data_IF_635813959948
#
_entry.id   IF_635813959948
#
_cell.length_a   1.000
_cell.length_b   1.000
_cell.length_c   1.000
_cell.angle_alpha   90.00
_cell.angle_beta   90.00
_cell.angle_gamma   90.00
#
_symmetry.space_group_name_H-M   'P 1'
#
loop_
_entity.id
_entity.type
_entity.pdbx_description
1 polymer ?
#
# COMPACT_ATOMS: atom_id res chain seq x y z
N UNK A 1 -6.36 -25.62 -2.65
CA UNK A 1 -5.72 -24.60 -1.70
C UNK A 1 -5.35 -23.23 -2.33
N UNK A 2 -6.40 -22.52 -1.89
CA UNK A 2 -6.05 -21.42 -2.41
C UNK A 2 -4.76 -20.92 -1.75
N UNK A 3 -3.33 -20.95 -2.94
CA UNK A 3 -1.94 -20.19 -3.17
C UNK A 3 -1.76 -19.11 -3.42
N UNK A 4 -1.90 -17.41 -2.95
CA UNK A 4 -1.45 -16.79 -4.09
C UNK A 4 -0.08 -16.01 -3.91
N UNK A 5 0.16 -15.33 -4.95
CA UNK A 5 1.76 -14.65 -5.14
C UNK A 5 1.28 -13.19 -4.86
N UNK A 6 2.24 -12.69 -4.72
CA UNK A 6 1.96 -11.04 -4.80
C UNK A 6 3.22 -10.66 -4.96
N UNK A 7 3.20 -9.77 -6.00
CA UNK A 7 4.74 -9.14 -6.43
C UNK A 7 4.83 -7.77 -5.37
N UNK A 8 5.25 -7.03 -4.89
CA UNK A 8 5.74 -5.95 -4.10
C UNK A 8 6.37 -4.81 -4.79
N UNK A 9 6.34 -3.58 -5.48
CA UNK A 9 7.68 -2.69 -5.92
C UNK A 9 7.79 -2.03 -4.72
N UNK A 10 8.76 -1.73 -5.02
CA UNK A 10 9.54 -0.31 -3.92
C UNK A 10 9.89 0.29 -4.48
N UNK A 11 9.09 2.08 -4.62
CA UNK A 11 9.63 3.33 -5.03
C UNK A 11 9.98 4.38 -3.91
N UNK A 12 11.33 5.22 -4.23
CA UNK A 12 11.63 6.18 -3.56
C UNK A 12 11.44 7.20 -4.24
N UNK A 13 10.57 8.19 -3.24
CA UNK A 13 9.72 9.42 -3.70
C UNK A 13 10.94 10.54 -3.43
N UNK A 14 11.77 10.29 -2.89
CA UNK A 14 12.98 11.15 -2.84
C UNK A 14 14.28 11.68 -4.20
N UNK A 15 13.10 12.02 -5.20
CA UNK A 15 13.89 12.51 -6.65
C UNK A 15 14.22 13.76 -7.06
N UNK A 16 14.82 13.26 -8.10
CA UNK A 16 15.42 14.44 -8.48
C UNK A 16 14.35 15.21 -9.30
N UNK A 17 13.97 16.50 -9.87
CA UNK A 17 13.25 17.44 -10.27
C UNK A 17 13.29 16.82 -11.73
N UNK A 18 14.28 16.72 -13.06
CA UNK A 18 14.50 15.47 -13.80
C UNK A 18 13.58 14.47 -13.86
N UNK A 19 13.43 13.47 -13.03
CA UNK A 19 12.70 12.56 -13.20
C UNK A 19 10.98 12.93 -12.53
N UNK A 20 10.64 13.61 -12.02
CA UNK A 20 9.28 14.31 -11.88
C UNK A 20 8.83 14.71 -13.39
N UNK A 21 9.54 15.50 -14.19
CA UNK A 21 9.52 15.86 -15.40
C UNK A 21 9.52 15.03 -16.49
N UNK A 22 9.84 13.37 -16.10
CA UNK A 22 9.64 12.61 -17.16
C UNK A 22 8.42 11.73 -16.82
N UNK A 23 8.06 11.90 -15.28
CA UNK A 23 6.70 11.12 -14.88
C UNK A 23 5.62 11.55 -15.12
N UNK A 24 5.80 13.38 -15.61
CA UNK A 24 4.89 14.36 -15.21
C UNK A 24 3.58 13.96 -16.73
N UNK A 25 3.89 13.51 -17.85
CA UNK A 25 3.46 13.15 -18.78
C UNK A 25 2.38 11.76 -18.69
N UNK A 26 3.31 11.16 -18.18
CA UNK A 26 2.21 9.29 -17.34
C UNK A 26 1.01 9.71 -16.62
N UNK A 27 1.06 11.00 -16.36
CA UNK A 27 -0.52 10.96 -14.88
C UNK A 27 -1.35 11.46 -16.50
N UNK A 28 -2.57 11.28 -15.84
CA UNK A 28 -3.58 11.62 -16.64
C UNK A 28 -4.19 12.98 -15.82
N UNK A 29 -5.27 13.64 -16.54
CA UNK A 29 -5.54 14.79 -16.66
C UNK A 29 -6.09 15.49 -14.97
N UNK A 30 -6.81 14.01 -14.75
CA UNK A 30 -7.24 14.44 -12.95
C UNK A 30 -5.93 14.60 -12.20
N UNK A 31 -4.95 13.37 -11.99
CA UNK A 31 -3.88 12.87 -11.32
C UNK A 31 -3.13 15.20 -11.65
N UNK A 32 -2.95 15.21 -12.66
CA UNK A 32 -1.91 16.45 -12.39
C UNK A 32 -2.94 17.60 -11.75
N UNK A 33 -4.04 17.39 -12.07
CA UNK A 33 -4.57 18.70 -11.18
C UNK A 33 -4.53 18.42 -9.89
N UNK A 34 -4.83 17.33 -9.13
CA UNK A 34 -4.51 16.58 -7.85
C UNK A 34 -3.38 17.03 -7.33
N UNK A 35 -2.28 17.03 -8.39
CA UNK A 35 -0.82 17.25 -7.87
C UNK A 35 -0.34 18.69 -7.71
N UNK A 36 -1.30 19.50 -8.90
CA UNK A 36 -1.22 21.11 -8.81
C UNK A 36 -1.97 21.50 -7.57
N UNK A 37 -2.66 20.71 -6.47
CA UNK A 37 -3.49 21.30 -5.50
C UNK A 37 -2.68 21.21 -4.23
N UNK A 38 -1.40 20.32 -4.37
CA UNK A 38 -0.54 20.57 -2.79
C UNK A 38 -0.13 21.67 -2.69
N UNK A 39 -0.65 21.97 -1.64
CA UNK A 39 0.01 23.05 -0.52
C UNK A 39 1.57 23.06 -1.14
N UNK A 40 2.53 22.02 -0.51
CA UNK A 40 3.54 22.06 -0.23
C UNK A 40 4.49 21.07 -1.18
N UNK A 41 5.54 21.39 -1.67
CA UNK A 41 6.63 20.94 -3.28
C UNK A 41 6.50 19.06 -2.35
N UNK A 42 7.06 19.18 -1.49
CA UNK A 42 6.94 17.95 -1.40
C UNK A 42 6.15 16.64 -1.70
N UNK A 43 5.08 17.28 -0.98
CA UNK A 43 3.74 16.61 -0.89
C UNK A 43 3.10 16.53 -2.83
N UNK A 44 3.35 17.38 -3.52
CA UNK A 44 3.49 17.69 -4.84
C UNK A 44 4.23 16.27 -5.49
N UNK A 45 5.19 16.71 -5.32
CA UNK A 45 6.74 15.42 -5.72
C UNK A 45 6.32 13.70 -5.39
N UNK A 46 5.90 13.57 -3.89
CA UNK A 46 5.69 12.40 -3.97
C UNK A 46 4.36 12.10 -4.04
N UNK A 47 3.25 12.42 -4.24
CA UNK A 47 2.06 12.29 -5.06
C UNK A 47 2.57 11.83 -6.88
N UNK A 48 2.68 12.54 -7.26
CA UNK A 48 3.32 12.60 -8.72
C UNK A 48 4.07 11.31 -8.49
N UNK A 49 5.38 11.49 -8.33
CA UNK A 49 6.22 10.06 -7.98
C UNK A 49 5.23 9.07 -7.56
N UNK A 50 4.67 8.88 -7.23
CA UNK A 50 3.34 7.41 -6.19
C UNK A 50 3.01 7.31 -7.43
N UNK A 51 1.92 8.02 -8.17
CA UNK A 51 1.20 7.81 -9.38
C UNK A 51 2.08 7.23 -10.61
N UNK A 52 3.30 7.92 -11.08
CA UNK A 52 4.42 7.80 -11.71
C UNK A 52 4.65 6.29 -11.49
N UNK A 53 5.10 5.86 -10.22
CA UNK A 53 5.46 4.59 -10.33
C UNK A 53 4.07 3.56 -10.29
N UNK A 54 2.87 3.82 -9.69
CA UNK A 54 2.21 2.44 -9.86
C UNK A 54 1.51 2.55 -11.94
N UNK A 55 1.74 3.23 -12.57
CA UNK A 55 1.91 3.32 -14.13
C UNK A 55 2.68 2.74 -14.46
N UNK A 56 4.15 2.88 -14.50
CA UNK A 56 5.05 1.83 -14.58
C UNK A 56 5.23 0.93 -14.54
N UNK A 57 4.50 0.38 -13.34
CA UNK A 57 4.42 -1.33 -12.76
C UNK A 57 3.33 -2.05 -13.19
N UNK A 58 2.08 -0.79 -13.74
CA UNK A 58 0.89 -1.57 -14.31
C UNK A 58 1.30 -1.42 -15.82
N UNK A 59 1.76 -0.49 -16.57
CA UNK A 59 2.37 -0.42 -17.91
C UNK A 59 3.15 -1.67 -18.23
N UNK A 60 4.20 -2.35 -17.33
CA UNK A 60 5.13 -3.32 -17.46
C UNK A 60 4.32 -4.41 -17.43
N UNK A 61 3.46 -4.62 -16.54
CA UNK A 61 2.60 -5.75 -16.31
C UNK A 61 1.56 -5.88 -18.04
N UNK A 62 1.22 -4.96 -18.43
CA UNK A 62 -0.36 -4.56 -19.33
C UNK A 62 0.82 -4.34 -21.03
N UNK A 63 2.10 -4.58 -20.52
CA UNK A 63 2.63 -3.80 -22.35
C UNK A 63 2.49 -2.83 -22.53
N UNK A 64 1.82 -1.90 -21.81
CA UNK A 64 1.85 -0.62 -22.42
C UNK A 64 2.42 0.47 -21.77
N UNK A 65 2.79 1.54 -22.65
CA UNK A 65 3.32 2.91 -22.15
C UNK A 65 2.17 2.98 -20.87
N UNK A 66 3.30 3.95 -19.86
CA UNK A 66 2.83 3.85 -18.21
C UNK A 66 1.52 4.92 -18.64
N UNK A 67 1.40 5.98 -19.62
CA UNK A 67 0.53 7.07 -20.05
C UNK A 67 -0.75 7.03 -20.20
N UNK A 68 -0.86 5.51 -21.14
CA UNK A 68 -2.07 4.78 -21.70
C UNK A 68 -2.58 3.78 -20.41
N UNK A 69 -2.10 3.62 -19.37
CA UNK A 69 -3.27 3.04 -18.45
C UNK A 69 -3.95 3.78 -18.04
N UNK A 70 -5.17 2.60 -18.00
CA UNK A 70 -6.62 4.02 -17.71
C UNK A 70 -6.82 3.13 -16.29
N UNK A 71 -6.88 4.13 -15.53
CA UNK A 71 -7.50 4.11 -14.19
C UNK A 71 -8.56 4.43 -13.41
N UNK A 72 -9.58 4.42 -12.85
CA UNK A 72 -10.72 4.68 -12.24
C UNK A 72 -10.28 4.47 -10.75
N UNK A 73 -10.41 6.01 -10.12
CA UNK A 73 -10.08 5.99 -8.60
C UNK A 73 -11.64 6.91 -8.12
N UNK A 74 -12.82 6.69 -8.54
CA UNK A 74 -13.64 7.39 -8.42
C UNK A 74 -13.95 6.76 -7.01
N UNK A 75 -14.45 7.46 -5.78
CA UNK A 75 -14.75 7.41 -4.16
C UNK A 75 -16.28 6.89 -4.93
N UNK A 76 -16.54 5.95 -4.08
CA UNK A 76 -18.18 4.97 -4.07
C UNK A 76 -18.97 6.12 -3.19
N UNK A 77 -18.35 7.06 -2.10
CA UNK A 77 -19.36 7.66 -1.08
C UNK A 77 -19.89 9.07 -2.03
N UNK A 78 -18.69 9.91 -2.82
CA UNK A 78 -18.75 11.33 -2.76
C UNK A 78 -18.59 11.24 -4.18
N UNK A 79 -18.10 9.91 -5.09
CA UNK A 79 -17.87 10.44 -6.63
C UNK A 79 -16.42 10.92 -7.09
N UNK A 80 -15.55 11.53 -5.66
CA UNK A 80 -14.64 11.69 -6.06
C UNK A 80 -13.38 10.80 -6.39
N UNK A 81 -12.05 11.62 -7.06
CA UNK A 81 -11.20 11.09 -7.56
C UNK A 81 -9.99 10.56 -6.08
N UNK A 82 -10.45 10.15 -5.11
CA UNK A 82 -10.07 9.46 -4.11
C UNK A 82 -10.26 8.32 -3.78
N UNK A 83 -11.12 7.64 -4.51
CA UNK A 83 -11.51 6.14 -4.23
C UNK A 83 -10.14 5.00 -4.40
N UNK A 84 -10.64 3.87 -4.12
CA UNK A 84 -9.22 2.93 -4.32
C UNK A 84 -8.85 2.61 -5.69
N UNK A 85 -7.58 3.09 -6.34
CA UNK A 85 -7.43 2.87 -7.43
C UNK A 85 -7.74 1.21 -8.27
N UNK A 86 -8.03 1.17 -9.69
CA UNK A 86 -8.42 0.00 -10.07
C UNK A 86 -8.42 0.30 -11.59
N UNK A 87 -8.16 -0.98 -12.26
CA UNK A 87 -8.05 -1.31 -14.20
C UNK A 87 -9.61 -0.43 -14.35
N UNK A 88 -9.38 0.57 -15.77
CA UNK A 88 -10.54 1.09 -16.17
C UNK A 88 -10.42 0.44 -17.54
N UNK A 89 -11.56 0.82 -18.44
CA UNK A 89 -11.48 0.49 -19.93
C UNK A 89 -11.70 -0.98 -20.51
N UNK A 90 -10.58 -0.97 -21.13
CA UNK A 90 -10.24 -2.40 -21.90
C UNK A 90 -9.62 -3.65 -20.90
N UNK A 91 -9.43 -2.83 -20.02
CA UNK A 91 -7.83 -3.82 -19.20
C UNK A 91 -8.77 -4.49 -17.73
N UNK A 92 -9.92 -3.48 -17.56
CA UNK A 92 -10.99 -3.76 -16.31
C UNK A 92 -11.21 -4.99 -15.99
N UNK A 93 -11.50 -6.04 -17.05
CA UNK A 93 -11.75 -7.39 -17.08
C UNK A 93 -10.37 -8.36 -16.66
N UNK A 94 -9.16 -7.84 -16.61
CA UNK A 94 -8.43 -8.82 -16.28
C UNK A 94 -8.05 -9.21 -14.88
N UNK A 95 -7.71 -9.88 -14.45
CA UNK A 95 -7.67 -10.18 -13.02
C UNK A 95 -6.56 -9.64 -12.25
N UNK A 96 -6.13 -8.70 -12.91
CA UNK A 96 -5.06 -7.92 -11.81
C UNK A 96 -5.73 -6.95 -11.08
N UNK A 97 -5.38 -7.44 -9.46
CA UNK A 97 -5.65 -6.56 -8.54
C UNK A 97 -4.78 -5.62 -8.01
N UNK A 98 -4.57 -3.92 -7.06
CA UNK A 98 -3.70 -3.65 -7.35
C UNK A 98 -3.76 -2.87 -5.62
N UNK A 99 -2.52 -2.64 -4.77
CA UNK A 99 -2.91 -1.79 -3.73
C UNK A 99 -1.62 -0.74 -4.10
N UNK A 100 -1.83 0.47 -3.11
CA UNK A 100 -0.96 1.19 -3.37
C UNK A 100 -0.61 2.13 -2.03
N UNK A 101 0.47 2.02 -1.30
CA UNK A 101 0.77 2.78 0.01
C UNK A 101 1.57 3.74 -0.13
N UNK A 102 2.00 4.82 0.69
CA UNK A 102 2.92 5.52 0.59
C UNK A 102 3.06 6.23 1.77
N UNK A 103 4.54 6.37 2.38
CA UNK A 103 4.97 7.44 3.68
C UNK A 103 6.24 7.62 4.03
N UNK A 104 6.12 9.25 4.15
CA UNK A 104 7.53 9.87 4.01
C UNK A 104 7.92 9.64 2.12
N UNK A 105 9.16 9.41 1.93
CA UNK A 105 9.71 9.13 0.61
C UNK A 105 10.22 7.62 0.13
N UNK A 106 9.24 6.90 0.96
CA UNK A 106 8.71 5.60 0.34
C UNK A 106 7.49 5.04 -0.22
N UNK A 107 7.05 4.00 -1.18
CA UNK A 107 6.19 4.01 -1.85
C UNK A 107 5.59 2.41 -2.15
N UNK A 108 5.08 1.89 -2.00
CA UNK A 108 4.74 0.09 -2.05
C UNK A 108 3.75 0.32 -3.05
N UNK A 109 4.06 -0.83 -3.95
CA UNK A 109 2.84 -1.03 -5.08
C UNK A 109 2.92 -2.44 -4.84
N UNK A 110 1.59 -2.87 -4.49
CA UNK A 110 1.79 -4.50 -4.19
C UNK A 110 0.63 -4.71 -5.96
N UNK A 111 0.88 -6.34 -6.29
CA UNK A 111 0.58 -6.78 -7.79
C UNK A 111 -0.21 -7.92 -7.36
N UNK A 112 -1.17 -8.89 -7.59
CA UNK A 112 -2.01 -9.95 -7.39
C UNK A 112 -2.90 -10.34 -8.76
N UNK A 113 -2.77 -11.11 -9.37
CA UNK A 113 -3.24 -11.72 -10.62
C UNK A 113 -4.28 -12.73 -10.01
N UNK A 114 -4.62 -12.91 -8.91
CA UNK A 114 -5.39 -14.31 -7.81
C UNK A 114 -6.10 -13.70 -7.34
N UNK A 115 -6.61 -12.48 -6.64
CA UNK A 115 -7.82 -11.62 -5.82
C UNK A 115 -7.41 -10.58 -5.19
N UNK A 116 -8.28 -9.82 -4.35
CA UNK A 116 -7.67 -8.72 -3.57
C UNK A 116 -6.12 -8.97 -3.04
N UNK A 117 -6.06 -7.36 -2.95
CA UNK A 117 -4.64 -7.43 -2.09
C UNK A 117 -4.57 -5.89 -1.73
N UNK A 118 -3.88 -5.72 -0.56
CA UNK A 118 -3.78 -4.63 0.48
C UNK A 118 -2.29 -4.38 0.45
N UNK A 119 -2.05 -3.26 0.44
CA UNK A 119 -0.48 -2.98 0.86
C UNK A 119 -0.64 -1.99 1.83
N UNK A 120 0.53 -1.78 2.76
CA UNK A 120 0.86 -0.62 3.58
C UNK A 120 2.11 -0.58 3.94
N UNK A 121 2.64 0.90 4.37
CA UNK A 121 4.13 1.14 4.60
C UNK A 121 3.91 2.34 5.69
N UNK A 122 4.46 2.27 6.49
CA UNK A 122 4.46 3.36 7.67
C UNK A 122 5.75 3.82 8.12
N UNK A 123 6.28 5.04 7.65
CA UNK A 123 7.63 5.52 8.41
C UNK A 123 7.30 6.57 9.91
N UNK A 124 8.18 6.09 10.70
CA UNK A 124 7.87 6.59 11.96
C UNK A 124 8.55 7.55 12.08
N UNK A 125 7.76 8.98 12.31
CA UNK A 125 8.28 10.21 12.49
C UNK A 125 8.98 10.21 13.60
N UNK A 126 9.70 11.45 13.66
CA UNK A 126 11.17 11.11 14.43
C UNK A 126 10.54 12.21 15.57
N UNK A 127 10.79 11.88 16.60
CA UNK A 127 10.60 12.29 18.24
C UNK A 127 9.04 12.03 19.05
N UNK A 128 8.64 10.85 18.04
CA UNK A 128 7.12 10.18 18.60
C UNK A 128 7.23 9.60 19.49
N UNK A 129 6.50 9.46 20.49
CA UNK A 129 6.62 8.58 21.58
C UNK A 129 5.29 8.40 21.98
N UNK A 130 5.14 7.00 22.91
CA UNK A 130 3.94 6.35 22.74
C UNK A 130 2.79 6.82 23.61
N UNK A 131 2.65 8.16 24.09
CA UNK A 131 1.60 8.83 24.76
C UNK A 131 1.30 9.49 23.26
N UNK A 132 1.73 9.97 22.41
CA UNK A 132 1.20 10.61 21.56
C UNK A 132 0.71 9.35 20.46
N UNK A 133 0.44 8.39 20.84
CA UNK A 133 0.02 6.86 19.36
C UNK A 133 -1.41 7.00 19.77
N UNK A 134 -2.24 7.39 18.56
CA UNK A 134 -3.61 6.82 18.95
C UNK A 134 -4.01 5.13 19.07
N UNK A 135 -3.42 4.76 20.65
CA UNK A 135 -3.36 2.83 21.25
C UNK A 135 -4.87 3.00 21.03
N UNK A 136 -5.90 3.75 20.63
CA UNK A 136 -7.28 2.88 20.61
C UNK A 136 -7.36 3.08 19.36
N UNK A 137 -6.52 2.70 18.29
CA UNK A 137 -6.63 1.71 17.49
C UNK A 137 -6.39 0.58 17.34
N UNK A 138 -5.83 0.28 18.37
CA UNK A 138 -4.93 -1.00 18.96
C UNK A 138 -6.36 -1.88 19.44
N UNK A 139 -6.44 -3.28 19.40
CA UNK A 139 -7.04 -3.85 19.87
C UNK A 139 -6.43 -3.94 21.48
N UNK A 140 -7.21 -4.68 22.68
CA UNK A 140 -6.72 -4.66 23.92
C UNK A 140 -5.79 -5.90 24.42
N UNK A 141 -5.50 -6.49 23.36
CA UNK A 141 -4.15 -7.70 23.00
C UNK A 141 -3.31 -6.74 22.58
N UNK A 142 -3.16 -6.27 21.43
CA UNK A 142 -2.28 -5.29 21.04
C UNK A 142 -1.53 -4.42 21.84
N UNK A 143 -2.58 -3.66 22.44
CA UNK A 143 -2.00 -2.70 24.03
C UNK A 143 -1.53 -3.61 24.82
N UNK A 144 -1.87 -4.36 25.43
CA UNK A 144 -1.28 -5.36 26.80
C UNK A 144 0.58 -5.91 25.74
N UNK A 145 0.71 -6.03 24.47
CA UNK A 145 1.50 -6.58 23.94
C UNK A 145 2.64 -5.30 23.74
N UNK A 146 2.32 -4.11 23.24
CA UNK A 146 2.65 -2.65 23.36
C UNK A 146 3.28 -2.59 25.03
N UNK A 147 2.80 -2.49 25.76
CA UNK A 147 3.02 -1.99 27.22
C UNK A 147 4.34 -2.86 27.66
N UNK A 148 4.42 -4.37 27.18
CA UNK A 148 5.38 -5.28 27.54
C UNK A 148 6.73 -4.95 27.05
N UNK A 149 6.46 -4.21 26.13
CA UNK A 149 7.71 -3.91 25.28
C UNK A 149 8.69 -2.72 25.85
N UNK A 150 9.79 -2.60 25.38
CA UNK A 150 10.38 -1.63 25.57
C UNK A 150 10.65 -0.19 25.18
N UNK A 151 10.60 0.84 25.58
CA UNK A 151 9.98 1.87 25.15
C UNK A 151 10.24 2.53 23.42
N UNK A 152 11.17 2.29 23.41
CA UNK A 152 11.77 2.43 21.79
C UNK A 152 11.41 1.32 20.79
N UNK A 153 10.76 0.08 20.92
CA UNK A 153 10.56 -0.99 20.09
C UNK A 153 8.86 -1.01 20.49
N UNK A 154 8.24 -0.22 21.62
CA UNK A 154 6.91 -0.17 21.18
C UNK A 154 6.43 0.57 20.36
N UNK A 155 6.83 1.88 19.85
CA UNK A 155 6.56 2.71 19.15
C UNK A 155 6.86 1.98 17.60
N UNK A 156 7.63 1.37 17.45
CA UNK A 156 7.89 0.44 15.85
C UNK A 156 7.15 -0.73 15.84
N UNK A 157 6.67 -1.27 17.04
CA UNK A 157 5.32 -2.24 17.27
C UNK A 157 4.27 -1.50 17.00
N UNK A 158 3.86 -0.34 17.68
CA UNK A 158 2.52 0.34 17.08
C UNK A 158 2.58 0.19 15.44
N UNK A 159 3.43 0.98 14.91
CA UNK A 159 3.40 1.31 13.60
C UNK A 159 3.74 0.18 12.70
N UNK A 160 4.30 -1.19 13.30
CA UNK A 160 4.15 -2.60 12.61
C UNK A 160 2.33 -3.16 12.52
N UNK A 161 1.90 -3.09 13.88
CA UNK A 161 0.35 -3.38 13.88
C UNK A 161 -0.41 -2.43 13.10
N UNK A 162 -0.27 -1.40 13.25
CA UNK A 162 -1.18 -0.30 12.24
C UNK A 162 -0.97 -0.91 11.00
N UNK A 163 0.43 -1.01 10.18
CA UNK A 163 0.38 -0.87 8.48
C UNK A 163 0.14 -2.59 8.11
N UNK A 164 -0.31 -3.59 9.56
CA UNK A 164 -1.06 -4.88 8.86
C UNK A 164 -2.34 -4.50 9.19
N UNK A 165 -3.28 -4.18 9.84
CA UNK A 165 -4.27 -3.82 9.79
C UNK A 165 -4.54 -2.90 8.40
N UNK A 166 -3.88 -1.87 8.25
CA UNK A 166 -4.04 -0.94 6.91
C UNK A 166 -3.61 -1.70 5.92
N UNK A 167 -2.94 -2.42 5.51
CA UNK A 167 -2.59 -3.36 4.57
C UNK A 167 -3.94 -4.63 4.48
N UNK A 168 -4.51 -5.25 5.42
CA UNK A 168 -5.82 -5.94 5.73
C UNK A 168 -6.86 -5.27 4.81
N UNK A 169 -7.30 -3.50 5.78
CA UNK A 169 -8.23 -2.82 5.53
C UNK A 169 -8.80 -2.21 3.86
N UNK A 170 -7.59 -2.05 4.10
CA UNK A 170 -7.37 -1.75 2.22
C UNK A 170 -7.29 -2.89 1.03
N UNK A 171 -7.09 -4.37 1.40
CA UNK A 171 -7.03 -5.37 0.76
C UNK A 171 -8.83 -5.67 0.88
N UNK A 172 -9.68 -5.76 1.82
CA UNK A 172 -11.22 -6.15 1.81
C UNK A 172 -11.64 -4.60 1.22
N UNK A 173 -10.98 -3.63 0.90
CA UNK A 173 -11.92 -2.52 0.24
C UNK A 173 -12.44 -1.61 1.43
N UNK A 174 -12.52 -1.84 2.46
CA UNK A 174 -13.62 -1.01 3.76
C UNK A 174 -12.88 0.27 4.28
N UNK A 175 -11.47 0.40 4.09
CA UNK A 175 -10.44 1.27 4.76
C UNK A 175 -10.86 1.53 6.53
N UNK A 176 -11.28 2.67 6.79
CA UNK A 176 -11.32 3.02 8.03
C UNK A 176 -13.01 3.01 8.17
N UNK A 177 -13.83 2.98 7.51
CA UNK A 177 -15.02 2.05 7.71
C UNK A 177 -15.51 1.51 9.07
N UNK A 178 -14.48 0.65 9.01
CA UNK A 178 -14.39 -0.33 10.29
C UNK A 178 -13.01 0.45 11.15
N UNK A 179 -13.39 0.30 12.41
CA UNK A 179 -12.48 0.82 13.34
C UNK A 179 -11.69 -0.43 13.26
N UNK A 180 -10.20 -0.16 12.90
CA UNK A 180 -9.17 -0.73 13.18
C UNK A 180 -9.20 -1.30 14.84
N UNK A 181 -9.50 -1.08 16.32
CA UNK A 181 -9.56 -2.11 17.42
C UNK A 181 -10.25 -3.72 16.78
N UNK A 182 -11.30 -3.40 16.35
CA UNK A 182 -12.17 -4.47 15.67
C UNK A 182 -11.34 -5.54 14.76
N UNK A 183 -10.47 -5.19 13.93
CA UNK A 183 -9.51 -6.21 13.79
C UNK A 183 -8.23 -6.89 14.20
N UNK A 184 -8.86 -8.57 14.38
CA UNK A 184 -8.23 -8.98 15.10
C UNK A 184 -6.90 -9.95 14.32
N UNK A 185 -5.58 -9.62 14.72
CA UNK A 185 -4.20 -10.40 13.96
C UNK A 185 -3.70 -11.28 15.33
N UNK A 186 -3.97 -12.50 14.60
CA UNK A 186 -3.42 -13.71 15.01
C UNK A 186 -2.23 -14.25 14.40
N UNK A 187 -1.30 -14.20 15.11
CA UNK A 187 0.21 -14.55 14.57
C UNK A 187 0.13 -16.33 14.07
N UNK A 188 0.42 -16.66 12.90
CA UNK A 188 0.75 -17.63 12.23
C UNK A 188 2.20 -18.24 11.97
N UNK A 189 3.07 -17.69 12.04
CA UNK A 189 4.34 -17.83 11.77
C UNK A 189 5.12 -15.78 12.33
N UNK A 190 6.28 -16.13 11.62
CA UNK A 190 7.05 -14.73 12.54
C UNK A 190 6.93 -13.36 12.09
N UNK A 191 6.55 -13.71 10.86
CA UNK A 191 6.20 -12.32 10.20
C UNK A 191 4.38 -12.42 9.66
N UNK A 192 3.83 -13.47 9.84
CA UNK A 192 2.86 -13.95 9.16
C UNK A 192 1.57 -13.79 10.09
N UNK A 193 0.30 -13.27 9.90
CA UNK A 193 -0.92 -12.97 10.73
C UNK A 193 -2.08 -13.78 9.55
N UNK A 194 -3.23 -13.97 10.40
CA UNK A 194 -4.09 -14.21 10.19
C UNK A 194 -4.98 -13.04 10.51
N UNK A 195 -5.61 -12.29 8.88
CA UNK A 195 -6.35 -11.27 9.75
C UNK A 195 -7.60 -11.31 9.64
N UNK A 196 -8.74 -11.00 10.56
CA UNK A 196 -10.22 -11.36 9.88
C UNK A 196 -10.60 -9.87 11.33
N UNK A 197 -12.17 -9.52 10.58
CA UNK A 197 -13.40 -8.57 10.93
C UNK A 197 -14.21 -9.33 10.57
N UNK A 198 -15.84 -9.41 11.14
CA UNK A 198 -17.03 -9.86 10.92
C UNK A 198 -17.08 -9.69 9.13
N UNK A 199 -17.44 -10.17 8.06
CA UNK A 199 -17.92 -9.79 6.74
C UNK A 199 -16.40 -10.35 5.87
N UNK A 200 -15.20 -10.19 6.94
CA UNK A 200 -13.65 -10.48 5.34
C UNK A 200 -13.20 -11.48 6.55
N UNK A 201 -13.17 -12.67 6.01
CA UNK A 201 -12.34 -13.60 6.65
C UNK A 201 -11.16 -14.24 5.85
N UNK A 202 -10.62 -15.05 6.46
CA UNK A 202 -9.31 -15.81 5.62
C UNK A 202 -8.27 -15.55 4.56
N UNK A 203 -7.96 -13.79 5.63
CA UNK A 203 -6.93 -12.83 5.29
C UNK A 203 -5.31 -13.61 5.34
N UNK A 204 -4.02 -13.98 5.01
CA UNK A 204 -3.13 -13.86 5.64
C UNK A 204 -2.51 -12.32 5.11
N UNK A 205 -1.63 -11.78 6.18
CA UNK A 205 -1.03 -10.57 6.53
C UNK A 205 0.33 -11.10 7.25
N UNK A 206 1.08 -10.36 5.68
CA UNK A 206 2.43 -10.79 5.85
C UNK A 206 3.43 -9.20 5.89
N UNK A 207 4.82 -9.14 7.23
CA UNK A 207 5.16 -8.12 6.93
C UNK A 207 6.30 -7.76 5.54
N UNK A 208 6.64 -6.74 5.15
CA UNK A 208 7.50 -6.13 4.52
C UNK A 208 8.56 -5.66 4.68
N UNK A 209 9.89 -5.98 4.45
CA UNK A 209 11.43 -5.79 5.05
C UNK A 209 11.14 -4.50 4.52
N UNK A 210 10.60 -2.96 4.74
CA UNK A 210 11.18 -1.75 3.85
C UNK A 210 12.53 -1.01 5.55
N UNK A 211 13.60 -0.91 4.96
CA UNK A 211 14.50 -0.33 5.99
C UNK A 211 13.87 1.26 6.45
N UNK A 212 13.79 1.15 7.59
CA UNK A 212 13.15 2.33 8.55
C UNK A 212 11.78 2.64 8.56
N UNK A 213 11.15 1.39 7.42
CA UNK A 213 9.81 1.31 7.52
C UNK A 213 9.11 0.50 8.74
N UNK A 214 7.76 0.36 8.68
CA UNK A 214 6.81 -0.63 9.48
C UNK A 214 6.36 -0.94 7.61
N UNK A 215 5.70 -2.22 7.15
CA UNK A 215 4.85 -2.52 5.99
C UNK A 215 4.40 -3.88 5.96
N UNK A 216 3.42 -3.88 5.27
CA UNK A 216 2.69 -4.75 5.52
C UNK A 216 1.73 -5.45 3.91
N UNK A 217 1.91 -6.34 3.73
CA UNK A 217 0.57 -6.93 2.55
C UNK A 217 -0.05 -8.21 3.11
N UNK A 218 -1.75 -7.88 2.25
CA UNK A 218 -2.33 -8.51 2.89
C UNK A 218 -3.31 -9.12 1.48
N UNK A 219 -3.58 -10.54 1.72
CA UNK A 219 -4.36 -11.25 0.44
C UNK A 219 -4.88 -12.34 0.88
N UNK A 220 -6.57 -12.54 0.26
CA UNK A 220 -7.12 -13.69 0.81
C UNK A 220 -6.50 -14.91 0.35
N UNK A 221 -5.99 -15.69 1.25
CA UNK A 221 -5.81 -16.98 0.83
C UNK A 221 -5.11 -17.98 1.97
N UNK A 222 -4.57 -18.85 1.80
CA UNK A 222 -4.39 -20.30 2.88
C UNK A 222 -2.91 -20.31 3.12
N UNK A 223 -2.19 -19.59 2.02
CA UNK A 223 -0.85 -19.71 1.58
C UNK A 223 0.10 -18.23 0.65
N UNK A 224 0.11 -17.63 0.95
CA UNK A 224 1.02 -16.38 0.68
C UNK A 224 2.62 -16.54 0.24
N UNK A 225 3.03 -15.81 -0.89
CA UNK A 225 4.03 -15.77 -1.44
C UNK A 225 4.47 -14.42 -1.87
N UNK A 226 5.31 -13.75 -1.24
CA UNK A 226 5.65 -12.16 -1.74
C UNK A 226 7.21 -12.14 -2.00
N UNK A 227 6.67 -11.36 -3.14
CA UNK A 227 8.16 -11.19 -4.28
C UNK A 227 8.36 -9.74 -4.40
N UNK A 228 9.76 -9.42 -4.15
CA UNK A 228 9.85 -7.97 -3.99
C UNK A 228 10.80 -7.23 -4.84
N UNK A 229 10.61 -6.29 -5.24
CA UNK A 229 11.07 -5.25 -6.58
C UNK A 229 11.24 -4.12 -6.33
N UNK A 230 12.22 -3.28 -7.16
CA UNK A 230 12.15 -2.06 -7.40
C UNK A 230 12.01 -1.03 -8.52
N UNK A 231 11.08 -0.14 -8.10
CA UNK A 231 10.30 0.44 -8.97
C UNK A 231 11.44 1.69 -9.33
N UNK A 232 11.95 1.64 -11.32
CA UNK A 232 12.65 2.81 -11.40
C UNK A 232 11.26 3.55 -11.66
N UNK A 233 12.22 4.96 -11.24
CA UNK A 233 11.44 6.10 -11.59
C UNK A 233 11.76 6.57 -13.09
N UNK A 234 10.79 7.26 -14.02
CA UNK A 234 11.21 7.57 -15.21
C UNK A 234 11.43 6.59 -16.62
N UNK A 235 11.63 5.02 -15.68
CA UNK A 235 11.68 4.50 -16.83
C UNK A 235 10.54 3.18 -16.92
N UNK A 236 9.79 2.92 -17.55
CA UNK A 236 8.89 1.81 -17.82
C UNK A 236 9.55 0.19 -16.76
N UNK A 237 8.54 -0.27 -15.68
CA UNK A 237 8.87 -1.59 -15.33
C UNK A 237 8.83 -2.95 -16.21
N UNK A 238 9.92 -3.57 -16.36
CA UNK A 238 9.70 -4.79 -17.06
C UNK A 238 8.72 -6.12 -16.23
N UNK A 239 8.02 -6.21 -16.70
CA UNK A 239 6.94 -6.88 -15.98
C UNK A 239 7.50 -8.45 -15.28
N UNK A 240 6.89 -9.00 -14.27
CA UNK A 240 7.62 -10.26 -13.24
C UNK A 240 7.84 -11.23 -14.46
N UNK A 241 9.27 -11.53 -14.60
CA UNK A 241 9.88 -12.76 -15.33
C UNK A 241 8.59 -13.88 -14.78
N UNK A 242 7.86 -14.46 -15.76
CA UNK A 242 6.91 -15.76 -15.86
C UNK A 242 7.86 -16.79 -15.33
#
# INVERSE_FOLDING_TARGET
MTHTSVDIWEARLDVSPPDIERVWPWLSPAERRRADGFAFARDHRRYVVTRGALRSVLGGLLGRFPGDVLLDSSCPACGDGHGRPRLAGPDARLPWRFSISHSADVALIAVCGTGDVGVDVEVVPPGVSLETLPLSACSADEQRRLEALPREQAVAGFYASWARKEAYLKGCGVGLTVDPASVELLPVGAQVHRASQPGCSQWLVADVAVPGAAAAVAAPCRRLTVRRHRAEIGRPARGPST
#
